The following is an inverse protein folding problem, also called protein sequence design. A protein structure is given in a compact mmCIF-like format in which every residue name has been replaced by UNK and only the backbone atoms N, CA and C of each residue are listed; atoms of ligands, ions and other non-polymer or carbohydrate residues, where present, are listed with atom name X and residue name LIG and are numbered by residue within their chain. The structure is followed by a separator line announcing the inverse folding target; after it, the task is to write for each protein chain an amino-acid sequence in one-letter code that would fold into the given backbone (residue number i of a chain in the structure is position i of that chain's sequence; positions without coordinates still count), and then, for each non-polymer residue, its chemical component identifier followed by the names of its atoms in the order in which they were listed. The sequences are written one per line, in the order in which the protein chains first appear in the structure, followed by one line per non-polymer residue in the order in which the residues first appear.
data_IF_412490700260
#
_entry.id   IF_412490700260
#
_cell.length_a   1.000
_cell.length_b   1.000
_cell.length_c   1.000
_cell.angle_alpha   90.00
_cell.angle_beta   90.00
_cell.angle_gamma   90.00
#
_symmetry.space_group_name_H-M   'P 1'
#
loop_
_entity.id
_entity.type
_entity.pdbx_description
1 polymer ?
#
# COMPACT_ATOMS: atom_id res chain seq x y z
N UNK A 1 20.24 -4.92 -13.68
CA UNK A 1 20.27 -4.09 -12.92
C UNK A 1 21.58 -4.81 -11.96
N UNK A 2 22.52 -4.03 -11.30
CA UNK A 2 23.36 -4.46 -10.65
C UNK A 2 22.90 -3.82 -9.52
N UNK A 3 23.41 -5.43 -8.60
CA UNK A 3 22.60 -5.14 -6.85
C UNK A 3 23.69 -4.33 -6.50
N UNK A 4 25.11 -4.36 -6.75
CA UNK A 4 26.10 -3.18 -5.96
C UNK A 4 26.08 -1.95 -6.38
N UNK A 5 24.83 -1.82 -7.35
CA UNK A 5 24.58 -0.32 -7.48
C UNK A 5 23.98 0.06 -6.34
N UNK A 6 24.50 1.23 -5.51
CA UNK A 6 23.35 1.39 -4.08
C UNK A 6 21.92 2.11 -4.27
N UNK A 7 21.53 2.49 -5.68
CA UNK A 7 20.38 2.93 -5.92
C UNK A 7 19.64 1.86 -6.58
N UNK A 8 20.40 1.19 -7.12
CA UNK A 8 19.24 -0.31 -7.18
C UNK A 8 19.01 -1.16 -6.23
N UNK A 9 20.34 -1.43 -5.46
CA UNK A 9 19.93 -1.74 -3.47
C UNK A 9 18.78 -1.21 -2.83
N UNK A 10 18.68 0.53 -2.99
CA UNK A 10 17.45 0.95 -2.88
C UNK A 10 16.15 0.98 -3.08
N UNK A 11 16.36 0.56 -4.38
CA UNK A 11 15.23 0.39 -5.30
C UNK A 11 14.68 -1.11 -4.90
N UNK A 12 15.16 -2.05 -4.54
CA UNK A 12 14.91 -3.47 -4.41
C UNK A 12 14.06 -3.35 -2.93
N UNK A 13 14.95 -2.40 -1.82
CA UNK A 13 14.99 -2.59 -0.39
C UNK A 13 12.88 -2.27 -0.53
N UNK A 14 12.95 -0.68 -0.96
CA UNK A 14 11.97 -0.01 -0.70
C UNK A 14 10.57 -0.69 -1.94
N UNK A 15 10.87 -1.35 -2.73
CA UNK A 15 9.89 -2.23 -3.76
C UNK A 15 9.18 -3.41 -2.48
N UNK A 16 10.44 -3.99 -1.94
CA UNK A 16 10.44 -5.46 -1.28
C UNK A 16 9.74 -5.23 -0.11
N UNK A 17 9.83 -3.82 0.69
CA UNK A 17 8.87 -3.67 1.62
C UNK A 17 7.61 -3.23 1.51
N UNK A 18 7.23 -2.61 0.28
CA UNK A 18 5.94 -2.20 -0.63
C UNK A 18 4.70 -3.13 -0.98
N UNK A 19 5.40 -4.22 -0.94
CA UNK A 19 4.91 -5.49 -1.95
C UNK A 19 4.39 -6.48 -0.79
N UNK A 20 5.54 -6.53 0.43
CA UNK A 20 5.03 -7.29 1.71
C UNK A 20 3.83 -6.49 2.08
N UNK A 21 4.44 -5.29 2.57
CA UNK A 21 2.99 -4.01 3.08
C UNK A 21 1.62 -4.68 2.06
N UNK A 22 1.49 -4.62 1.08
CA UNK A 22 0.62 -4.56 -0.15
C UNK A 22 -0.07 -5.73 0.33
N UNK A 23 0.40 -7.14 0.18
CA UNK A 23 0.09 -8.42 0.63
C UNK A 23 -0.61 -8.41 1.95
N UNK A 24 0.33 -8.11 2.79
CA UNK A 24 0.06 -8.45 4.45
C UNK A 24 -1.44 -7.49 4.55
N UNK A 25 -1.71 -6.67 3.86
CA UNK A 25 -2.97 -5.32 3.45
C UNK A 25 -4.06 -6.62 3.51
N UNK A 26 -3.90 -7.72 2.48
CA UNK A 26 -5.67 -8.61 2.41
C UNK A 26 -5.20 -9.16 3.09
N UNK A 27 -4.80 -10.06 4.25
CA UNK A 27 -4.31 -10.63 5.85
C UNK A 27 -4.66 -9.80 6.39
N UNK A 28 -4.75 -8.67 6.52
CA UNK A 28 -5.61 -8.00 7.75
C UNK A 28 -6.81 -7.94 7.32
N UNK A 29 -7.36 -8.12 6.55
CA UNK A 29 -8.54 -7.83 5.78
C UNK A 29 -9.07 -9.12 6.66
N UNK A 30 -8.52 -9.97 6.48
CA UNK A 30 -9.54 -11.30 6.16
C UNK A 30 -9.59 -11.58 7.67
N UNK A 31 -8.41 -11.27 8.52
CA UNK A 31 -7.89 -11.45 10.40
C UNK A 31 -9.56 -10.43 10.56
N UNK A 32 -9.78 -9.22 10.38
CA UNK A 32 -10.75 -8.20 10.67
C UNK A 32 -12.12 -9.25 10.78
N UNK A 33 -12.61 -9.52 9.40
CA UNK A 33 -13.60 -10.38 9.09
C UNK A 33 -13.56 -11.07 10.24
N UNK A 34 -12.90 -12.59 10.36
CA UNK A 34 -12.58 -13.33 11.59
C UNK A 34 -13.02 -12.90 12.32
N UNK A 35 -12.43 -11.47 13.08
CA UNK A 35 -12.76 -11.34 14.51
C UNK A 35 -14.20 -10.93 14.51
N UNK A 36 -14.42 -9.83 13.94
CA UNK A 36 -15.87 -9.40 13.95
C UNK A 36 -16.99 -10.36 13.77
N UNK A 37 -16.85 -11.45 12.86
CA UNK A 37 -17.55 -12.41 12.35
C UNK A 37 -18.52 -11.21 11.44
N UNK A 38 -18.08 -10.53 11.01
CA UNK A 38 -19.02 -9.94 9.29
C UNK A 38 -18.29 -9.11 8.60
N UNK A 39 -18.86 -8.79 7.61
CA UNK A 39 -18.21 -7.93 6.83
C UNK A 39 -17.88 -9.00 5.26
N UNK A 40 -18.33 -10.27 5.62
CA UNK A 40 -17.72 -11.30 4.35
C UNK A 40 -18.37 -10.51 3.06
N UNK A 41 -17.88 -11.17 1.96
CA UNK A 41 -18.35 -10.24 1.00
C UNK A 41 -18.99 -11.79 0.32
N UNK A 42 -19.03 -12.77 0.09
CA UNK A 42 -19.62 -13.83 -0.63
C UNK A 42 -20.66 -14.34 0.60
N UNK A 43 -21.60 -14.78 0.01
CA UNK A 43 -22.65 -15.72 0.56
C UNK A 43 -22.29 -16.88 1.21
N UNK A 44 -21.24 -17.64 0.41
CA UNK A 44 -20.82 -18.76 0.48
C UNK A 44 -19.60 -18.26 2.18
N UNK A 45 -19.33 -17.47 2.45
CA UNK A 45 -18.76 -17.50 3.79
C UNK A 45 -19.41 -17.30 5.04
N UNK A 46 -20.57 -17.03 4.42
CA UNK A 46 -21.65 -16.96 5.84
C UNK A 46 -22.76 -18.19 6.09
N UNK A 47 -22.15 -19.50 5.27
CA UNK A 47 -22.14 -21.04 5.64
C UNK A 47 -21.44 -21.46 6.65
N UNK A 48 -22.39 -22.49 7.21
CA UNK A 48 -21.36 -22.69 8.55
C UNK A 48 -19.91 -23.64 8.37
N UNK A 49 -19.17 -23.92 8.50
CA UNK A 49 -17.85 -24.44 8.17
C UNK A 49 -16.66 -24.43 9.19
N UNK A 50 -15.88 -24.71 8.74
CA UNK A 50 -14.59 -25.18 9.84
C UNK A 50 -14.15 -23.07 10.67
N UNK A 51 -14.74 -22.38 10.15
CA UNK A 51 -14.16 -21.06 10.21
C UNK A 51 -15.42 -20.45 10.28
N UNK A 52 -16.54 -20.88 9.85
CA UNK A 52 -17.39 -20.12 10.86
C UNK A 52 -18.90 -20.87 11.41
N UNK A 53 -18.42 -21.27 12.57
CA UNK A 53 -19.34 -22.20 13.02
C UNK A 53 -20.36 -21.81 14.07
N UNK A 54 -21.04 -20.46 13.56
CA UNK A 54 -21.77 -19.65 14.37
C UNK A 54 -22.97 -18.52 13.12
N UNK A 55 -23.32 -19.22 12.01
CA UNK A 55 -23.51 -18.34 10.94
C UNK A 55 -24.80 -17.95 10.80
N UNK A 56 -24.73 -16.56 10.53
CA UNK A 56 -25.81 -15.23 10.66
C UNK A 56 -25.93 -14.77 9.41
N UNK A 57 -27.02 -14.35 9.26
CA UNK A 57 -27.37 -13.86 7.61
C UNK A 57 -27.04 -12.15 7.89
N UNK A 58 -26.36 -11.53 8.85
CA UNK A 58 -25.77 -10.20 8.65
C UNK A 58 -24.48 -9.56 8.92
N UNK A 59 -23.84 -11.13 8.35
CA UNK A 59 -22.27 -11.29 8.41
C UNK A 59 -21.91 -10.99 6.87
N UNK A 60 -22.54 -11.03 6.22
CA UNK A 60 -22.78 -10.43 4.88
C UNK A 60 -22.84 -9.12 4.50
N UNK A 61 -23.01 -8.30 5.82
CA UNK A 61 -23.47 -6.75 5.39
C UNK A 61 -22.35 -6.31 5.62
N UNK A 62 -22.20 -5.14 5.26
CA UNK A 62 -20.74 -3.94 5.00
C UNK A 62 -20.87 -3.12 7.18
N UNK A 63 -19.66 -4.35 6.51
CA UNK A 63 -18.85 -3.77 8.56
C UNK A 63 -17.69 -2.68 8.25
N UNK A 64 -18.03 -1.58 9.14
CA UNK A 64 -17.16 -0.55 8.43
C UNK A 64 -15.73 -0.72 9.36
N UNK A 65 -15.75 -1.68 9.95
CA UNK A 65 -13.78 -1.96 10.77
C UNK A 65 -13.21 -2.68 9.17
N UNK A 66 -14.14 -3.46 8.93
CA UNK A 66 -13.40 -4.70 7.59
C UNK A 66 -13.22 -3.57 6.70
N UNK A 67 -14.23 -2.41 5.96
CA UNK A 67 -14.99 -1.94 4.81
C UNK A 67 -13.44 -0.56 5.01
N UNK A 68 -13.36 0.25 6.30
CA UNK A 68 -11.84 0.28 6.41
C UNK A 68 -10.77 -0.17 6.02
N UNK A 69 -10.23 -1.53 6.41
CA UNK A 69 -8.76 -2.25 5.38
C UNK A 69 -9.19 -2.69 4.17
N UNK A 70 -10.66 -2.85 3.87
CA UNK A 70 -10.25 -2.87 2.01
C UNK A 70 -10.18 -1.21 1.47
N UNK A 71 -10.68 -0.30 2.07
CA UNK A 71 -10.28 1.10 1.67
C UNK A 71 -8.52 1.04 1.56
N UNK A 72 -8.11 0.82 2.59
CA UNK A 72 -6.61 0.93 2.64
C UNK A 72 -5.76 0.42 1.85
N UNK A 73 -6.44 -1.38 1.36
CA UNK A 73 -5.91 -2.18 0.45
C UNK A 73 -5.86 -1.35 -0.47
N UNK A 74 -6.95 -0.51 -1.41
CA UNK A 74 -7.62 -0.48 -2.62
C UNK A 74 -6.21 1.04 -2.86
N UNK A 75 -6.65 2.13 -1.73
CA UNK A 75 -5.53 2.40 -1.45
C UNK A 75 -3.84 2.47 -2.12
N UNK A 76 -3.81 1.36 -0.82
CA UNK A 76 -2.30 0.77 -1.75
C UNK A 76 -1.96 0.26 -3.32
N UNK A 77 -3.59 -0.63 -3.39
CA UNK A 77 -3.29 -0.87 -4.76
C UNK A 77 -3.13 0.30 -6.05
N UNK A 78 -3.91 1.33 -5.77
CA UNK A 78 -3.53 2.10 -6.71
C UNK A 78 -2.35 3.01 -6.63
N UNK A 79 -1.56 3.00 -5.43
CA UNK A 79 -0.19 3.92 -5.27
C UNK A 79 0.86 3.11 -5.56
N UNK A 80 0.94 1.64 -5.09
CA UNK A 80 2.39 0.88 -5.31
C UNK A 80 3.09 0.42 -6.04
N UNK A 81 1.89 0.26 -7.59
CA UNK A 81 2.22 -0.59 -8.27
C UNK A 81 2.84 0.76 -8.89
N UNK A 82 2.21 2.25 -9.16
CA UNK A 82 2.67 3.17 -9.67
C UNK A 82 4.29 3.19 -9.31
N UNK A 83 4.25 3.67 -7.63
CA UNK A 83 5.76 3.05 -6.72
C UNK A 83 6.56 2.25 -7.75
N UNK A 84 6.56 1.32 -7.76
CA UNK A 84 7.24 0.29 -8.71
C UNK A 84 7.50 0.42 -9.96
N UNK A 85 6.99 0.73 -10.92
CA UNK A 85 7.20 0.81 -12.35
C UNK A 85 8.02 2.45 -12.15
N UNK A 86 7.19 3.77 -11.50
CA UNK A 86 8.28 4.75 -11.63
C UNK A 86 9.81 5.22 -10.50
N UNK A 87 9.68 4.17 -9.93
CA UNK A 87 10.89 3.58 -9.22
C UNK A 87 12.42 3.25 -9.98
N UNK A 88 11.55 2.46 -10.04
CA UNK A 88 12.28 1.18 -11.42
C UNK A 88 12.54 1.96 -12.98
N UNK A 89 11.95 3.01 -13.13
CA UNK A 89 12.51 3.65 -14.67
C UNK A 89 13.34 4.47 -13.59
N UNK A 90 12.92 4.83 -13.12
CA UNK A 90 13.84 6.40 -12.23
C UNK A 90 14.93 5.92 -11.56
N UNK A 91 15.68 4.57 -11.46
CA UNK A 91 16.69 3.76 -11.15
C UNK A 91 17.54 3.53 -11.98
N UNK A 92 16.88 3.56 -13.30
CA UNK A 92 18.15 3.90 -15.08
C UNK A 92 18.00 4.90 -15.34
N UNK A 93 17.65 5.82 -14.69
CA UNK A 93 18.40 7.25 -14.73
C UNK A 93 19.84 8.14 -14.11
N UNK A 94 20.32 6.58 -13.62
CA UNK A 94 21.72 7.09 -12.62
C UNK A 94 21.44 8.26 -11.80
N UNK A 95 20.34 8.53 -11.03
CA UNK A 95 20.54 9.70 -10.12
C UNK A 95 21.29 9.41 -9.03
N UNK A 96 21.45 10.46 -8.17
CA UNK A 96 22.26 10.41 -7.08
C UNK A 96 22.05 9.17 -6.01
N UNK A 97 22.40 8.97 -4.90
CA UNK A 97 21.93 7.90 -3.95
C UNK A 97 21.11 8.69 -3.00
N UNK A 98 21.62 9.98 -3.07
CA UNK A 98 20.80 11.08 -1.61
C UNK A 98 19.17 11.17 -2.39
N UNK A 99 19.33 11.20 -3.77
CA UNK A 99 18.21 12.02 -4.22
C UNK A 99 17.09 10.17 -4.29
N UNK A 100 17.62 9.24 -4.63
CA UNK A 100 16.93 7.98 -5.09
C UNK A 100 16.54 7.33 -3.25
N UNK A 101 17.35 7.50 -1.75
CA UNK A 101 16.90 7.49 -0.97
C UNK A 101 15.67 8.59 -0.76
N UNK A 102 16.00 9.34 -0.73
CA UNK A 102 15.21 10.32 -0.22
C UNK A 102 13.62 10.22 -1.08
N UNK A 103 13.77 9.59 -2.10
CA UNK A 103 12.25 9.51 -2.73
C UNK A 103 11.75 8.14 -2.57
N UNK A 104 12.74 7.10 -2.31
CA UNK A 104 11.84 5.63 -2.71
C UNK A 104 11.67 5.58 -0.89
N UNK A 105 12.54 5.79 0.43
CA UNK A 105 12.18 5.67 1.60
C UNK A 105 11.25 6.54 1.84
N UNK A 106 11.43 8.01 1.62
CA UNK A 106 10.41 9.05 1.43
C UNK A 106 8.73 8.21 1.40
N UNK A 107 8.74 7.72 0.24
CA UNK A 107 7.70 7.04 -0.58
C UNK A 107 7.14 6.10 0.85
N UNK A 108 8.19 5.21 1.20
CA UNK A 108 7.66 3.97 2.48
C UNK A 108 7.36 4.69 3.08
N UNK A 109 7.90 5.48 3.83
CA UNK A 109 7.64 6.28 4.76
C UNK A 109 6.21 6.91 4.74
N UNK A 110 6.13 7.51 3.77
CA UNK A 110 4.69 8.35 3.84
C UNK A 110 3.61 7.55 3.81
N UNK A 111 3.62 6.02 2.74
CA UNK A 111 2.47 5.03 2.85
C UNK A 111 2.49 3.98 4.20
N UNK A 112 3.63 4.17 5.25
CA UNK A 112 3.53 3.66 6.74
C UNK A 112 2.54 4.54 7.74
N UNK A 113 2.97 6.05 7.23
CA UNK A 113 2.27 6.83 7.89
C UNK A 113 0.42 7.11 7.79
N UNK A 114 0.72 7.31 6.18
CA UNK A 114 -1.08 7.06 5.82
C UNK A 114 -1.83 6.06 6.49
N UNK A 115 -0.92 4.84 6.35
CA UNK A 115 -1.46 3.49 6.85
C UNK A 115 -1.83 3.49 8.51
N UNK A 116 -0.96 4.10 9.51
CA UNK A 116 -1.20 4.43 11.25
C UNK A 116 -2.47 5.40 10.97
N UNK A 117 -2.64 7.00 10.43
CA UNK A 117 -3.60 7.33 10.29
C UNK A 117 -5.00 6.81 9.75
N UNK A 118 -5.10 6.06 8.83
CA UNK A 118 -6.03 5.51 8.35
C UNK A 118 -6.42 4.30 9.64
N UNK A 119 -6.00 3.36 9.87
CA UNK A 119 -5.63 2.62 10.81
C UNK A 119 -6.41 2.86 12.31
N UNK A 120 -6.11 4.33 12.70
CA UNK A 120 -6.40 4.77 14.01
C UNK A 120 -7.61 5.85 14.02
N UNK A 121 -8.31 6.14 12.72
CA UNK A 121 -9.25 7.14 12.54
C UNK A 121 -8.95 8.67 12.49
N UNK A 122 -7.81 8.77 12.50
CA UNK A 122 -7.04 10.26 12.27
C UNK A 122 -7.99 10.89 10.91
N UNK A 123 -7.70 12.46 11.27
CA UNK A 123 -8.58 13.19 10.56
C UNK A 123 -8.09 13.08 9.04
N UNK A 124 -9.22 13.06 8.03
CA UNK A 124 -8.96 13.37 6.57
C UNK A 124 -7.85 14.59 6.18
N UNK A 125 -7.61 15.60 6.27
CA UNK A 125 -6.48 16.05 6.26
C UNK A 125 -5.15 15.25 6.29
N UNK A 126 -4.62 14.89 7.76
CA UNK A 126 -3.58 13.91 7.94
C UNK A 126 -3.28 13.18 6.94
N UNK A 127 -4.29 12.39 6.75
CA UNK A 127 -4.36 11.23 5.71
C UNK A 127 -4.00 11.25 4.30
N UNK A 128 -5.02 12.73 3.92
CA UNK A 128 -4.50 13.31 2.63
C UNK A 128 -3.45 13.75 2.48
N UNK A 129 -2.69 14.49 3.58
CA UNK A 129 -1.34 15.01 3.49
C UNK A 129 0.12 13.91 3.42
N UNK A 130 0.05 13.01 4.24
CA UNK A 130 1.05 11.64 3.94
C UNK A 130 0.66 11.30 2.23
N UNK A 131 -0.80 10.93 1.64
CA UNK A 131 -1.05 10.43 0.36
C UNK A 131 -0.39 11.53 -0.44
N UNK A 132 -0.41 13.17 -0.45
CA UNK A 132 0.04 13.85 -1.35
C UNK A 132 1.56 13.68 -1.32
N UNK A 133 1.59 13.92 -0.55
CA UNK A 133 4.18 13.70 -0.62
C UNK A 133 3.77 12.54 -1.49
N UNK A 134 3.18 11.52 -1.12
CA UNK A 134 3.76 10.01 -1.29
C UNK A 134 3.39 10.07 -2.70
N UNK A 135 2.33 10.92 -3.48
CA UNK A 135 1.86 11.21 -4.95
C UNK A 135 2.67 12.40 -5.79
N UNK A 136 3.32 13.07 -5.06
CA UNK A 136 4.21 14.16 -5.52
C UNK A 136 5.55 13.23 -5.51
N UNK A 137 6.01 12.35 -4.80
CA UNK A 137 7.11 11.60 -5.13
C UNK A 137 7.19 10.23 -6.23
N UNK A 138 5.79 10.41 -6.59
CA UNK A 138 5.92 8.67 -7.96
C UNK A 138 6.13 9.95 -9.17
N UNK A 139 5.28 11.16 -8.95
CA UNK A 139 5.20 12.01 -10.01
C UNK A 139 6.45 12.38 -10.70
N UNK A 140 7.32 13.10 -9.23
CA UNK A 140 8.73 12.88 -9.53
C UNK A 140 9.43 12.52 -10.29
N UNK A 141 9.56 11.10 -9.39
CA UNK A 141 10.82 10.09 -10.45
C UNK A 141 10.35 10.37 -11.76
N UNK A 142 8.68 9.68 -12.30
CA UNK A 142 8.44 9.76 -13.39
C UNK A 142 9.06 10.71 -14.26
N UNK A 143 8.76 12.00 -13.82
CA UNK A 143 9.04 13.43 -14.60
C UNK A 143 10.41 13.24 -14.75
N UNK A 144 11.38 13.22 -13.46
CA UNK A 144 12.24 12.90 -13.76
C UNK A 144 13.09 11.75 -15.03
N UNK A 145 12.20 10.74 -14.91
CA UNK A 145 13.19 10.05 -15.86
C UNK A 145 12.13 10.00 -17.49
N UNK A 146 11.38 10.98 -17.95
CA UNK A 146 11.29 10.87 -18.83
C UNK A 146 11.97 12.41 -19.18
N UNK A 147 11.94 13.18 -18.57
CA UNK A 147 13.18 14.31 -19.00
C UNK A 147 14.38 13.77 -19.34
N UNK A 148 15.45 12.66 -18.47
CA UNK A 148 16.36 12.06 -18.53
C UNK A 148 16.53 11.21 -19.97
N UNK A 149 15.41 10.95 -21.06
CA UNK A 149 15.90 10.47 -21.94
C UNK A 149 15.41 11.27 -22.98
N UNK A 150 15.59 12.98 -23.02
CA UNK A 150 16.14 14.05 -24.11
C UNK A 150 17.28 14.69 -23.57
#
# INVERSE_FOLDING_TARGET
MDLNNPVTATYVIAAGIMILKLMGQGWITVYRMMKVGAGFRNPEDANKGLLNANPNPNQIEPNEYVERSRRMHLNDLENIPAFLVAGLLFSFTNPSLLLAQVLMYGFVAMRAMHFIAYSNAWSHEVRATFFTFGSLAIMFMAGYSIYYVF
#
